data_IF_957362831200
#
_entry.id   IF_957362831200
#
_cell.length_a   1.000
_cell.length_b   1.000
_cell.length_c   1.000
_cell.angle_alpha   90.00
_cell.angle_beta   90.00
_cell.angle_gamma   90.00
#
_symmetry.space_group_name_H-M   'P 1'
#
loop_
_entity.id
_entity.type
_entity.pdbx_description
1 polymer ?
#
# COMPACT_ATOMS: atom_id res chain seq x y z
N UNK A 1 12.81 20.92 -13.08
CA UNK A 1 11.60 21.22 -12.69
C UNK A 1 10.82 20.11 -12.71
N UNK A 2 9.51 19.89 -11.61
CA UNK A 2 9.52 20.27 -10.94
C UNK A 2 9.26 19.87 -9.45
N UNK A 3 9.96 20.45 -8.25
CA UNK A 3 9.90 20.15 -7.09
C UNK A 3 8.97 21.08 -6.72
N UNK A 4 7.83 20.56 -6.67
CA UNK A 4 6.41 21.61 -5.69
C UNK A 4 5.92 20.72 -5.14
N UNK A 5 5.98 21.11 -3.50
CA UNK A 5 5.19 20.81 -2.66
C UNK A 5 4.99 19.31 -1.34
N UNK A 6 6.14 18.70 -0.98
CA UNK A 6 5.97 17.72 -0.07
C UNK A 6 5.38 18.21 1.09
N UNK A 7 5.27 19.06 1.07
CA UNK A 7 4.23 19.39 2.73
C UNK A 7 3.64 18.24 3.26
N UNK A 8 4.07 17.64 4.15
CA UNK A 8 3.36 16.61 4.66
C UNK A 8 1.72 17.18 5.20
N UNK A 9 0.76 17.72 4.45
CA UNK A 9 -0.27 17.65 5.30
C UNK A 9 -1.43 16.17 5.07
N UNK A 10 -1.50 16.35 6.71
CA UNK A 10 -2.68 15.19 6.91
C UNK A 10 -3.30 15.15 6.25
N UNK A 11 -3.80 14.18 5.02
CA UNK A 11 -5.28 14.38 4.64
C UNK A 11 -6.39 13.83 5.23
N UNK A 12 -7.74 14.45 5.19
CA UNK A 12 -8.61 14.25 5.99
C UNK A 12 -8.52 12.87 4.98
N UNK A 13 -9.27 11.64 5.80
CA UNK A 13 -9.64 10.63 5.49
C UNK A 13 -11.36 10.47 4.75
N UNK A 14 -10.53 10.90 2.85
CA UNK A 14 -11.74 10.86 2.18
C UNK A 14 -11.98 9.94 1.90
N UNK A 15 -13.21 9.40 0.98
CA UNK A 15 -13.62 8.15 0.50
C UNK A 15 -12.96 7.70 -0.77
N UNK A 16 -12.45 8.54 -0.80
CA UNK A 16 -11.51 8.92 -2.65
C UNK A 16 -9.97 9.22 -2.76
N UNK A 17 -9.23 8.71 -3.50
CA UNK A 17 -8.03 9.55 -3.55
C UNK A 17 -7.91 10.82 -4.23
N UNK A 18 -7.15 11.25 -3.64
CA UNK A 18 -6.44 12.65 -4.28
C UNK A 18 -5.62 13.04 -4.85
N UNK A 19 -4.51 11.93 -4.92
CA UNK A 19 -3.61 11.39 -6.23
C UNK A 19 -3.51 10.62 -6.91
N UNK A 20 -3.04 10.51 -7.94
CA UNK A 20 -3.27 9.75 -9.29
C UNK A 20 -2.69 8.12 -7.90
N UNK A 21 -3.54 7.20 -8.62
CA UNK A 21 -3.49 5.86 -7.93
C UNK A 21 -2.20 5.24 -8.89
N UNK A 22 -0.85 4.57 -8.24
CA UNK A 22 0.01 4.30 -8.71
C UNK A 22 0.02 2.29 -8.86
N UNK A 23 -0.89 1.63 -8.03
CA UNK A 23 -0.83 0.70 -7.93
C UNK A 23 -2.08 0.08 -7.06
N UNK A 24 -2.47 -1.60 -7.92
CA UNK A 24 -3.54 -2.03 -6.61
C UNK A 24 -3.14 -3.71 -7.08
N UNK A 25 -3.76 -3.70 -5.20
CA UNK A 25 -3.47 -5.55 -4.87
C UNK A 25 -4.85 -5.91 -4.66
N UNK A 26 -4.77 -7.49 -4.69
CA UNK A 26 -6.09 -8.23 -4.40
C UNK A 26 -5.92 -9.34 -3.37
N UNK A 27 -6.60 -9.34 -2.42
CA UNK A 27 -6.55 -9.95 -0.83
C UNK A 27 -7.52 -11.00 -1.29
N UNK A 28 -7.39 -12.38 -1.92
CA UNK A 28 -8.95 -12.99 -1.85
C UNK A 28 -9.02 -13.79 -0.51
N UNK A 29 -10.26 -13.46 0.30
CA UNK A 29 -10.50 -14.56 1.39
C UNK A 29 -11.10 -15.58 0.71
N UNK A 30 -11.46 -16.54 0.24
CA UNK A 30 -12.09 -17.77 0.14
C UNK A 30 -12.75 -17.90 -1.27
N UNK A 31 -14.65 -17.82 -1.09
CA UNK A 31 -15.14 -17.52 -2.35
C UNK A 31 -15.57 -16.43 -3.12
N UNK A 32 -14.30 -15.38 -3.26
CA UNK A 32 -14.82 -14.09 -4.06
C UNK A 32 -15.37 -12.98 -2.82
N UNK A 33 -15.98 -13.58 -2.29
CA UNK A 33 -17.13 -12.43 -1.34
C UNK A 33 -16.55 -11.62 -0.45
N UNK A 34 -15.47 -11.91 -0.10
CA UNK A 34 -14.62 -11.04 0.62
C UNK A 34 -13.77 -10.85 0.01
N UNK A 35 -13.45 -10.31 -0.88
CA UNK A 35 -12.12 -9.57 -1.46
C UNK A 35 -11.73 -8.64 -1.04
N UNK A 36 -10.58 -7.86 -0.71
CA UNK A 36 -10.38 -6.58 -0.08
C UNK A 36 -9.23 -6.14 -1.41
N UNK A 37 -9.60 -4.99 -1.57
CA UNK A 37 -8.99 -4.30 -3.05
C UNK A 37 -7.92 -3.29 -2.20
N UNK A 38 -6.45 -3.44 -2.33
CA UNK A 38 -5.29 -2.29 -1.97
C UNK A 38 -5.22 -1.74 -2.83
N UNK A 39 -5.26 -0.30 -2.72
CA UNK A 39 -4.79 1.02 -3.81
C UNK A 39 -3.88 1.71 -3.05
N UNK A 40 -2.93 1.60 -3.78
CA UNK A 40 -1.50 2.99 -3.55
C UNK A 40 -1.78 4.27 -4.07
N UNK A 41 -1.26 5.29 -3.81
CA UNK A 41 -1.45 6.05 -4.31
C UNK A 41 -0.68 8.07 -4.09
N UNK A 42 -0.12 8.48 -4.90
CA UNK A 42 0.53 10.00 -4.92
C UNK A 42 -0.10 10.86 -3.68
N UNK A 43 -1.58 10.42 -2.68
CA UNK A 43 -1.39 11.35 -1.61
C UNK A 43 -1.05 10.76 -0.37
N UNK A 44 0.20 9.70 -0.68
CA UNK A 44 0.71 9.34 0.83
C UNK A 44 -0.29 8.10 1.01
N UNK A 45 -1.52 7.86 1.12
CA UNK A 45 -1.97 6.72 0.89
C UNK A 45 -2.15 5.38 0.70
N UNK A 46 -2.84 4.43 1.54
CA UNK A 46 -2.80 3.11 1.07
C UNK A 46 -4.50 3.11 1.70
N UNK A 47 -5.41 3.20 0.00
CA UNK A 47 -6.80 2.45 0.69
C UNK A 47 -7.08 1.01 0.50
N UNK A 48 -8.12 0.77 1.56
CA UNK A 48 -8.93 -1.17 1.39
C UNK A 48 -10.16 -0.42 0.89
N UNK A 49 -10.65 -1.50 0.37
CA UNK A 49 -12.14 -1.53 -0.17
C UNK A 49 -12.64 -2.92 0.28
N UNK A 50 -13.49 -2.94 0.24
CA UNK A 50 -14.69 -3.92 0.13
C UNK A 50 -15.52 -4.05 -0.57
N UNK A 51 -16.04 -5.27 -1.51
CA UNK A 51 -17.34 -5.22 -2.47
C UNK A 51 -18.34 -5.74 -1.50
N UNK A 52 -19.13 -5.27 -1.93
CA UNK A 52 -20.46 -5.64 -1.60
C UNK A 52 -22.05 -4.76 -2.14
N UNK A 53 -22.74 -5.90 -2.47
CA UNK A 53 -24.13 -5.55 -3.14
C UNK A 53 -23.51 -4.85 -4.69
N UNK A 54 -22.66 -5.49 -5.29
CA UNK A 54 -22.32 -4.15 -6.33
C UNK A 54 -21.21 -3.30 -6.22
N UNK A 55 -21.31 -2.90 -4.93
CA UNK A 55 -20.17 -2.19 -5.08
C UNK A 55 -19.32 -1.93 -4.07
N UNK A 56 -18.19 -1.27 -4.39
CA UNK A 56 -16.55 -0.96 -3.61
C UNK A 56 -16.75 0.04 -2.53
N UNK A 57 -17.24 0.28 -1.29
CA UNK A 57 -16.76 0.94 0.02
C UNK A 57 -15.35 1.16 0.44
N UNK A 58 -15.12 2.41 1.04
CA UNK A 58 -13.77 2.57 1.55
C UNK A 58 -14.20 1.49 3.05
N UNK A 59 -13.22 1.14 3.23
CA UNK A 59 -12.81 -0.10 4.41
C UNK A 59 -11.87 0.07 5.63
N UNK A 60 -10.94 1.03 4.82
CA UNK A 60 -9.72 1.51 5.77
C UNK A 60 -8.62 2.47 4.92
N UNK A 61 -7.94 3.10 5.50
CA UNK A 61 -6.80 4.11 5.28
C UNK A 61 -5.77 3.73 6.06
N UNK A 62 -4.83 3.14 4.91
CA UNK A 62 -2.95 3.18 5.59
C UNK A 62 -2.50 4.34 5.80
N UNK A 63 -2.27 5.00 6.58
CA UNK A 63 -1.34 6.86 6.90
C UNK A 63 -0.16 6.14 7.38
N UNK A 64 0.65 6.74 6.67
CA UNK A 64 2.31 7.22 7.63
C UNK A 64 3.26 7.52 6.50
N UNK A 65 3.43 7.20 5.41
CA UNK A 65 4.11 7.21 4.23
C UNK A 65 3.94 9.03 4.44
N UNK A 66 4.78 9.31 4.10
CA UNK A 66 5.26 11.41 3.80
C UNK A 66 5.30 11.86 2.44
N UNK A 67 5.23 10.32 1.41
CA UNK A 67 5.66 10.70 -0.23
C UNK A 67 4.71 9.67 -0.32
N UNK A 68 4.50 9.70 -1.90
CA UNK A 68 3.73 9.47 -2.66
C UNK A 68 3.99 7.59 -2.52
N UNK A 69 3.33 6.84 -2.61
CA UNK A 69 3.19 5.45 -2.68
C UNK A 69 3.34 4.84 -3.89
N UNK A 70 4.31 4.27 -4.15
CA UNK A 70 4.35 3.68 -5.61
C UNK A 70 3.68 2.50 -5.93
N UNK A 71 3.54 1.58 -5.00
CA UNK A 71 3.73 0.08 -5.35
C UNK A 71 3.08 -0.68 -3.80
N UNK A 72 1.82 -1.29 -4.11
CA UNK A 72 1.27 -1.96 -2.85
C UNK A 72 1.15 -3.74 -3.09
N UNK A 73 2.15 -4.53 -2.31
CA UNK A 73 2.27 -6.38 -2.39
C UNK A 73 0.82 -6.22 -1.15
N UNK A 74 -0.16 -7.61 -1.21
CA UNK A 74 -0.24 -8.35 -0.36
C UNK A 74 0.49 -9.78 0.02
N UNK A 75 0.40 -10.26 0.76
CA UNK A 75 1.40 -11.43 0.85
C UNK A 75 0.52 -12.31 2.67
N UNK A 76 -0.41 -13.13 2.47
CA UNK A 76 -1.53 -13.44 3.34
C UNK A 76 -2.06 -12.21 4.18
N UNK A 77 -1.52 -12.04 5.31
CA UNK A 77 -2.40 -10.96 6.17
C UNK A 77 -1.12 -10.22 6.31
N UNK A 78 -0.34 -9.88 5.48
CA UNK A 78 0.75 -8.51 5.53
C UNK A 78 0.08 -8.04 4.46
N UNK A 79 0.30 -6.81 4.11
CA UNK A 79 0.45 -5.79 3.16
C UNK A 79 1.74 -5.26 3.47
N UNK A 80 2.80 -4.74 2.04
CA UNK A 80 3.56 -4.44 1.90
C UNK A 80 3.47 -3.46 0.69
N UNK A 81 3.98 -2.61 1.15
CA UNK A 81 3.72 -1.28 0.67
C UNK A 81 5.49 -0.35 0.57
N UNK A 82 5.54 0.37 -1.04
CA UNK A 82 6.95 1.40 -0.75
C UNK A 82 6.80 2.77 -1.36
N UNK A 83 7.69 3.78 -0.98
CA UNK A 83 7.23 5.31 -0.92
C UNK A 83 8.38 5.86 -1.90
N UNK A 84 8.69 7.24 -2.20
CA UNK A 84 9.24 8.19 -2.76
C UNK A 84 9.73 8.36 -0.96
N UNK A 85 9.17 8.32 0.03
CA UNK A 85 9.69 8.85 1.24
C UNK A 85 11.36 7.76 1.56
N UNK A 86 11.76 6.82 0.61
CA UNK A 86 12.24 6.25 0.98
C UNK A 86 12.09 4.70 2.28
N UNK A 87 11.04 4.94 2.45
CA UNK A 87 10.88 3.26 3.19
C UNK A 87 10.09 2.52 2.38
N UNK A 88 9.84 0.86 2.85
CA UNK A 88 8.90 0.02 3.00
C UNK A 88 8.27 -0.11 3.73
N UNK A 89 6.79 -0.45 4.19
CA UNK A 89 5.87 -0.28 5.31
C UNK A 89 5.42 -1.58 4.98
N UNK A 90 5.67 -2.70 6.64
CA UNK A 90 4.25 -3.68 6.64
C UNK A 90 3.48 -3.22 7.55
N UNK A 91 2.46 -3.64 6.64
CA UNK A 91 0.80 -3.27 7.81
C UNK A 91 0.26 -4.47 7.84
N UNK A 92 -0.44 -4.89 8.65
CA UNK A 92 -1.45 -5.67 8.89
C UNK A 92 -2.78 -5.74 7.91
N UNK A 93 -3.07 -6.50 7.23
CA UNK A 93 -4.12 -6.17 5.64
C UNK A 93 -5.34 -6.62 6.74
N UNK A 94 -5.25 -6.94 7.89
CA UNK A 94 -6.73 -7.12 8.42
C UNK A 94 -6.86 -6.04 9.71
N UNK A 95 -6.15 -5.21 9.81
CA UNK A 95 -6.29 -4.42 10.55
C UNK A 95 -7.45 -2.86 10.51
N UNK A 96 -8.05 -2.61 11.39
CA UNK A 96 -9.28 -1.93 11.21
C UNK A 96 -9.23 -0.43 10.48
N UNK A 97 -10.35 0.56 10.56
CA UNK A 97 -9.93 1.97 10.11
C UNK A 97 -8.92 2.28 10.73
N UNK A 98 -7.73 3.29 9.99
CA UNK A 98 -6.76 4.44 10.64
C UNK A 98 -5.53 3.38 11.31
N UNK A 99 -5.25 2.25 10.67
CA UNK A 99 -4.16 1.29 10.92
C UNK A 99 -3.16 2.24 10.58
N UNK A 100 -2.05 2.45 11.86
CA UNK A 100 -0.80 2.88 11.27
C UNK A 100 0.15 2.12 11.40
N UNK A 101 0.89 2.04 10.40
CA UNK A 101 1.95 0.93 10.10
C UNK A 101 2.74 0.87 11.21
N UNK A 102 3.11 -0.22 11.45
CA UNK A 102 4.68 -1.17 12.27
C UNK A 102 5.46 -0.59 11.61
N UNK A 103 6.51 0.71 12.22
CA UNK A 103 7.75 1.33 11.96
C UNK A 103 8.57 0.26 11.80
N UNK A 104 8.48 -0.59 10.26
CA UNK A 104 9.49 -1.46 10.15
C UNK A 104 10.67 -0.97 8.67
N UNK A 105 11.58 -0.79 9.35
CA UNK A 105 13.09 -0.48 8.91
C UNK A 105 13.49 -0.12 7.36
N UNK A 106 14.31 1.14 7.48
CA UNK A 106 15.01 1.57 6.43
C UNK A 106 15.32 0.34 5.40
N UNK A 107 15.40 0.62 4.23
CA UNK A 107 16.35 -0.04 3.49
C UNK A 107 16.61 -1.69 3.58
N UNK A 108 15.13 -2.26 3.17
CA UNK A 108 15.20 -3.70 3.34
C UNK A 108 14.77 -4.24 1.86
N UNK A 109 15.85 -5.12 1.31
CA UNK A 109 15.46 -6.12 0.95
C UNK A 109 14.39 -7.27 1.18
N UNK A 110 13.39 -6.61 1.09
CA UNK A 110 12.39 -7.94 1.92
C UNK A 110 12.23 -8.88 0.63
N UNK A 111 13.10 -10.13 0.82
CA UNK A 111 13.02 -11.48 0.10
C UNK A 111 11.36 -12.19 0.92
N UNK A 112 10.37 -12.14 0.49
CA UNK A 112 9.29 -13.43 1.37
C UNK A 112 9.17 -14.45 0.14
N UNK A 113 9.26 -15.66 1.02
CA UNK A 113 9.04 -17.38 0.50
C UNK A 113 7.83 -17.62 0.73
N UNK A 114 7.43 -18.17 -0.61
CA UNK A 114 5.98 -19.11 -0.62
C UNK A 114 6.83 -20.06 -1.33
N UNK A 115 5.35 -21.61 -1.27
CA UNK A 115 5.61 -23.19 -1.91
C UNK A 115 5.81 -22.82 -3.35
N UNK A 116 5.59 -22.13 -4.26
CA UNK A 116 5.43 -21.40 -5.51
C UNK A 116 7.05 -20.86 -6.53
N UNK A 117 7.31 -20.36 -5.38
CA UNK A 117 9.12 -19.55 -5.77
C UNK A 117 8.91 -18.20 -6.23
N UNK A 118 7.71 -17.40 -6.23
CA UNK A 118 8.51 -16.17 -6.57
C UNK A 118 8.65 -14.85 -5.56
N UNK A 119 9.87 -14.32 -6.41
CA UNK A 119 10.59 -14.00 -5.70
C UNK A 119 10.14 -12.26 -5.83
N UNK A 120 9.75 -11.55 -4.41
CA UNK A 120 10.43 -10.07 -4.75
C UNK A 120 11.42 -9.20 -4.55
N UNK A 121 11.96 -8.29 -5.45
CA UNK A 121 13.03 -7.90 -4.86
C UNK A 121 12.62 -6.82 -4.63
N UNK A 122 13.10 -5.63 -3.60
CA UNK A 122 12.98 -3.73 -3.66
C UNK A 122 14.02 -3.50 -4.27
N UNK A 123 14.05 -3.14 -5.64
CA UNK A 123 15.32 -2.99 -6.15
C UNK A 123 14.95 -0.99 -5.76
N UNK A 124 16.03 -0.61 -5.37
CA UNK A 124 16.25 0.82 -5.03
C UNK A 124 17.20 1.31 -6.18
N UNK A 125 16.52 1.88 -7.41
CA UNK A 125 17.65 2.98 -8.57
C UNK A 125 16.92 4.09 -7.97
N UNK A 126 17.92 5.15 -8.14
CA UNK A 126 18.06 6.51 -7.55
C UNK A 126 17.07 6.79 -7.27
N UNK A 127 15.90 6.70 -8.14
CA UNK A 127 14.24 7.88 -7.86
C UNK A 127 12.91 6.97 -7.41
N UNK A 128 13.06 5.70 -7.37
CA UNK A 128 12.37 4.80 -7.66
C UNK A 128 12.15 3.37 -6.06
N UNK A 129 10.84 2.90 -6.05
CA UNK A 129 11.07 1.84 -5.06
C UNK A 129 9.82 1.05 -5.74
N UNK A 130 9.78 -0.10 -5.52
CA UNK A 130 8.52 -1.16 -6.53
C UNK A 130 8.81 -2.28 -5.21
N UNK A 131 7.67 -2.80 -4.99
CA UNK A 131 7.38 -3.83 -4.30
C UNK A 131 6.16 -5.21 -5.44
N UNK A 132 7.63 -5.79 -5.52
CA UNK A 132 6.54 -6.91 -6.56
C UNK A 132 5.68 -8.44 -5.39
N UNK A 133 5.00 -8.62 -5.77
CA UNK A 133 4.15 -10.21 -5.58
C UNK A 133 4.45 -11.48 -6.03
#
# INVERSE_FOLDING_TARGET
GEGEDSLARAQPATDHHCGAVNALALAQSGSGADAKLFTASRDATVKRWKFGAGKATLDATFEGHVDWVNDVAVLGDTLITCSNDRTVRLWDARAGPGAQGKKGARSAAAATRDSSGLLSTVYEHSDYVMCVA
#
